data_IF_373861527353
#
_entry.id   IF_373861527353
#
_cell.length_a   1.000
_cell.length_b   1.000
_cell.length_c   1.000
_cell.angle_alpha   90.00
_cell.angle_beta   90.00
_cell.angle_gamma   90.00
#
_symmetry.space_group_name_H-M   'P 1'
#
loop_
_entity.id
_entity.type
_entity.pdbx_description
1 polymer ?
#
# COMPACT_ATOMS: atom_id res chain seq x y z
N UNK A 1 -2.12 12.18 -0.07
CA UNK A 1 -1.58 12.34 -0.90
C UNK A 1 -1.68 13.27 -1.99
N UNK A 2 -0.98 14.23 -1.74
CA UNK A 2 -1.66 15.37 -2.70
C UNK A 2 -0.33 16.75 -2.19
N UNK A 3 -0.69 17.92 -3.80
CA UNK A 3 0.63 18.79 -3.24
C UNK A 3 0.46 19.66 -1.96
N UNK A 4 -0.49 19.44 -1.05
CA UNK A 4 -1.34 20.57 0.01
C UNK A 4 -0.27 19.39 0.74
N UNK A 5 -0.18 18.59 1.19
CA UNK A 5 0.57 17.62 1.98
C UNK A 5 1.77 17.32 1.88
N UNK A 6 2.61 17.64 0.18
CA UNK A 6 4.01 17.71 0.62
C UNK A 6 4.29 18.95 1.02
N UNK A 7 3.60 20.25 0.15
CA UNK A 7 3.75 21.84 0.74
C UNK A 7 3.97 21.76 2.74
N UNK A 8 3.05 21.38 2.61
CA UNK A 8 2.87 21.27 4.44
C UNK A 8 4.11 20.57 5.15
N UNK A 9 4.55 19.66 4.65
CA UNK A 9 5.78 18.66 4.99
C UNK A 9 6.80 19.50 5.19
N UNK A 10 6.99 20.54 3.63
CA UNK A 10 8.25 21.33 3.66
C UNK A 10 7.82 22.73 4.73
N UNK A 11 7.09 23.01 4.41
CA UNK A 11 6.86 24.04 5.34
C UNK A 11 7.41 23.50 6.82
N UNK A 12 6.80 22.15 7.36
CA UNK A 12 7.70 21.68 8.76
C UNK A 12 9.31 21.77 8.78
N UNK A 13 9.68 21.76 7.58
CA UNK A 13 11.25 21.68 7.78
C UNK A 13 11.65 20.44 7.32
N UNK A 14 10.66 19.67 6.41
CA UNK A 14 11.28 18.29 5.64
C UNK A 14 12.04 18.90 4.30
N UNK A 15 13.05 18.22 4.08
CA UNK A 15 14.11 18.69 2.79
C UNK A 15 13.41 17.80 1.58
N UNK A 16 12.64 16.82 1.21
CA UNK A 16 11.82 16.65 0.83
C UNK A 16 10.60 15.28 1.27
N UNK A 17 9.17 15.35 0.61
CA UNK A 17 8.39 14.38 0.55
C UNK A 17 8.79 12.77 -0.29
N UNK A 18 8.53 11.99 -0.11
CA UNK A 18 8.57 10.65 -0.15
C UNK A 18 7.79 10.19 -0.20
N UNK A 19 6.41 9.68 -1.57
CA UNK A 19 5.16 9.18 -1.64
C UNK A 19 5.67 7.68 -2.16
N UNK A 20 4.90 7.16 -1.63
CA UNK A 20 4.51 5.39 -2.17
C UNK A 20 3.50 4.97 -2.59
N UNK A 21 2.52 5.05 -2.03
CA UNK A 21 0.78 4.36 -2.47
C UNK A 21 0.68 5.67 -3.13
N UNK A 22 1.15 7.20 -3.92
CA UNK A 22 0.36 7.50 -4.87
C UNK A 22 0.72 7.05 -6.26
N UNK A 23 2.00 6.03 -6.00
CA UNK A 23 2.37 5.64 -7.61
C UNK A 23 1.38 4.03 -8.03
N UNK A 24 0.83 3.31 -6.64
CA UNK A 24 0.54 1.84 -6.94
C UNK A 24 -0.66 2.03 -7.86
N UNK A 25 -1.54 3.25 -8.22
CA UNK A 25 -2.63 3.11 -8.87
C UNK A 25 -2.40 3.57 -10.31
N UNK A 26 -0.98 3.75 -10.59
CA UNK A 26 -0.42 4.28 -11.96
C UNK A 26 -0.07 3.35 -12.69
N UNK A 27 -0.33 3.27 -14.44
CA UNK A 27 -0.39 2.19 -15.44
C UNK A 27 1.05 1.69 -15.11
N UNK A 28 2.21 2.20 -14.92
CA UNK A 28 3.77 1.85 -15.18
C UNK A 28 3.72 0.72 -13.79
N UNK A 29 2.99 1.05 -13.17
CA UNK A 29 3.26 0.21 -11.31
C UNK A 29 3.05 -1.28 -11.50
N UNK A 30 3.66 -2.61 -11.34
CA UNK A 30 3.60 -3.84 -10.80
C UNK A 30 2.42 -4.16 -10.35
N UNK A 31 1.91 -3.04 -9.48
CA UNK A 31 0.04 -3.62 -8.41
C UNK A 31 -0.56 -4.51 -9.64
N UNK A 32 -1.36 -5.44 -8.85
CA UNK A 32 -2.34 -6.26 -10.22
C UNK A 32 -3.79 -5.55 -9.83
N UNK A 33 -4.37 -5.94 -10.76
CA UNK A 33 -5.51 -5.42 -10.70
C UNK A 33 -6.63 -5.57 -9.61
N UNK A 34 -6.37 -6.71 -8.69
CA UNK A 34 -6.95 -6.96 -7.52
C UNK A 34 -6.47 -5.92 -6.68
N UNK A 35 -5.30 -5.32 -6.40
CA UNK A 35 -4.50 -4.45 -5.33
C UNK A 35 -5.15 -2.87 -5.88
N UNK A 36 -5.04 -2.83 -7.21
CA UNK A 36 -5.44 -1.28 -8.13
C UNK A 36 -6.95 -1.43 -7.61
N UNK A 37 -8.09 -2.36 -7.64
CA UNK A 37 -9.27 -2.47 -7.13
C UNK A 37 -10.06 -2.11 -6.09
N UNK A 38 -8.95 -2.99 -5.48
CA UNK A 38 -8.85 -2.52 -3.76
C UNK A 38 -8.54 -1.22 -3.53
N UNK A 39 -7.55 -0.47 -3.76
CA UNK A 39 -7.48 0.84 -3.58
C UNK A 39 -8.30 2.08 -4.27
N UNK A 40 -9.25 1.67 -5.31
CA UNK A 40 -10.40 2.41 -5.71
C UNK A 40 -11.44 1.97 -4.70
N UNK A 41 -11.14 1.03 -3.93
CA UNK A 41 -12.61 0.62 -3.30
C UNK A 41 -12.58 1.33 -1.65
N UNK A 42 -13.83 1.45 -0.94
CA UNK A 42 -14.29 1.53 0.22
C UNK A 42 -12.78 1.11 1.31
N UNK A 43 -11.96 -0.12 0.85
CA UNK A 43 -11.01 -0.84 1.52
C UNK A 43 -9.89 0.17 1.28
N UNK A 44 -9.81 1.91 0.94
CA UNK A 44 -8.83 2.23 1.13
C UNK A 44 -8.57 3.47 2.11
N UNK A 45 -10.05 3.61 2.78
CA UNK A 45 -10.28 4.05 3.89
C UNK A 45 -9.85 3.05 5.19
N UNK A 46 -9.19 1.85 4.73
CA UNK A 46 -9.31 0.67 6.46
C UNK A 46 -7.33 0.37 5.80
N UNK A 47 -6.54 0.97 6.09
CA UNK A 47 -5.32 0.80 6.49
C UNK A 47 -5.32 0.40 7.77
N UNK A 48 -4.35 -0.77 7.97
CA UNK A 48 -3.91 -1.55 9.06
C UNK A 48 -2.13 -1.45 9.42
N UNK A 49 -1.71 -1.21 10.48
CA UNK A 49 -0.57 -2.04 10.77
C UNK A 49 -0.52 -3.49 10.85
N UNK A 50 0.81 -4.04 10.44
CA UNK A 50 0.28 -5.45 10.40
C UNK A 50 1.95 -5.97 10.38
N UNK A 51 2.45 -7.03 11.80
CA UNK A 51 3.81 -7.98 11.36
C UNK A 51 3.42 -9.02 10.74
N UNK A 52 1.96 -9.39 10.72
CA UNK A 52 2.09 -10.91 9.76
C UNK A 52 2.44 -11.29 8.46
N UNK A 53 2.76 -10.40 7.72
CA UNK A 53 2.68 -10.70 6.32
C UNK A 53 4.58 -10.83 6.02
N UNK A 54 4.98 -9.43 6.58
CA UNK A 54 6.82 -9.75 6.20
C UNK A 54 7.70 -9.70 7.59
N UNK A 55 7.29 -10.02 8.63
CA UNK A 55 7.76 -10.34 9.91
C UNK A 55 8.12 -8.39 10.72
N UNK A 56 7.78 -7.67 9.98
CA UNK A 56 8.46 -6.35 10.32
C UNK A 56 7.26 -5.13 10.67
N UNK A 57 6.47 -4.05 11.22
CA UNK A 57 5.46 -3.04 11.40
C UNK A 57 5.56 -2.97 10.01
N UNK A 58 4.69 -3.00 9.17
CA UNK A 58 4.16 -2.28 8.07
C UNK A 58 2.88 -2.02 7.66
N UNK A 59 2.24 -0.81 7.27
CA UNK A 59 1.10 -0.78 6.66
C UNK A 59 0.43 -0.76 5.19
N UNK A 60 -0.69 -1.92 5.69
CA UNK A 60 -0.91 -2.23 3.96
C UNK A 60 -2.82 -1.99 4.13
N UNK A 61 -3.37 -1.71 2.83
CA UNK A 61 -5.19 -2.09 3.31
C UNK A 61 -5.76 -3.50 3.88
N UNK A 62 -6.81 -3.24 4.80
CA UNK A 62 -7.02 -4.52 5.87
C UNK A 62 -7.89 -5.35 4.62
N UNK A 63 -7.34 -6.96 4.64
CA UNK A 63 -7.73 -7.64 3.99
C UNK A 63 -7.64 -9.17 5.03
N UNK A 64 -7.69 -10.14 4.21
CA UNK A 64 -7.69 -11.65 5.15
C UNK A 64 -6.85 -12.15 5.83
N UNK A 65 -5.10 -11.39 4.81
CA UNK A 65 -4.27 -11.97 5.76
C UNK A 65 -3.44 -10.62 7.24
N UNK A 66 -3.97 -9.76 6.95
CA UNK A 66 -3.94 -8.71 8.05
C UNK A 66 -5.08 -9.02 9.21
N UNK A 67 -6.55 -9.48 8.75
CA UNK A 67 -7.34 -9.94 9.87
C UNK A 67 -6.46 -11.83 10.41
N UNK A 68 -6.34 -12.60 9.76
CA UNK A 68 -5.82 -13.21 10.00
C UNK A 68 -4.30 -13.30 11.27
N UNK A 69 -3.59 -12.53 10.74
CA UNK A 69 -2.55 -11.62 11.49
C UNK A 69 -3.10 -11.32 12.73
N UNK A 70 -4.23 -10.91 13.14
CA UNK A 70 -4.63 -9.56 13.87
C UNK A 70 -5.07 -10.93 15.24
N UNK A 71 -5.94 -12.28 14.48
CA UNK A 71 -6.29 -13.10 15.42
C UNK A 71 -5.38 -13.92 15.89
N UNK A 72 -4.15 -14.20 14.75
CA UNK A 72 -3.29 -15.59 15.37
C UNK A 72 -2.45 -15.10 17.01
N UNK A 73 -2.40 -16.01 17.46
CA UNK A 73 -1.36 -15.96 18.31
C UNK A 73 0.12 -16.36 18.03
N UNK A 74 0.40 -16.99 16.91
CA UNK A 74 1.11 -17.54 15.93
C UNK A 74 2.73 -16.21 15.71
N UNK A 75 3.56 -15.99 16.05
CA UNK A 75 4.58 -15.10 15.59
C UNK A 75 4.94 -15.35 13.84
N UNK A 76 5.60 -14.67 13.73
CA UNK A 76 5.80 -14.18 12.07
C UNK A 76 7.14 -14.49 12.19
N UNK A 77 7.84 -15.08 11.34
CA UNK A 77 9.38 -15.35 11.50
C UNK A 77 9.98 -13.73 10.98
N UNK A 78 10.92 -13.76 11.36
CA UNK A 78 12.03 -12.45 10.77
C UNK A 78 11.93 -12.60 9.15
N UNK A 79 11.72 -10.58 8.68
CA UNK A 79 12.28 -10.68 7.56
C UNK A 79 13.54 -10.78 7.18
N UNK A 80 13.97 -11.28 6.25
CA UNK A 80 12.66 -11.73 5.02
C UNK A 80 11.88 -13.35 4.63
N UNK A 81 12.19 -14.08 5.93
CA UNK A 81 11.98 -15.47 5.91
C UNK A 81 9.88 -15.62 5.38
N UNK A 82 9.25 -14.48 6.46
CA UNK A 82 7.83 -13.98 6.24
C UNK A 82 7.46 -13.51 5.31
N UNK A 83 8.12 -12.65 5.07
CA UNK A 83 7.55 -12.02 3.41
C UNK A 83 7.85 -12.53 2.09
N UNK A 84 8.90 -13.73 1.84
CA UNK A 84 9.21 -14.43 0.90
C UNK A 84 7.64 -15.65 1.42
N UNK A 85 7.61 -16.21 2.55
CA UNK A 85 6.04 -16.79 2.87
C UNK A 85 4.97 -16.66 2.45
N UNK A 86 5.11 -15.08 2.28
CA UNK A 86 3.68 -14.38 2.39
C UNK A 86 3.23 -14.07 0.76
N UNK A 87 4.77 -14.22 -0.16
CA UNK A 87 4.82 -14.13 -1.84
C UNK A 87 4.12 -15.38 -1.57
N UNK A 88 4.78 -16.59 -1.45
CA UNK A 88 4.33 -18.02 -1.65
C UNK A 88 2.64 -18.31 -1.71
N UNK A 89 2.05 -18.15 -0.41
CA UNK A 89 0.47 -17.91 0.20
C UNK A 89 -0.65 -17.09 -0.57
N UNK A 90 0.20 -15.73 -1.02
CA UNK A 90 -0.78 -15.31 -2.17
C UNK A 90 -1.03 -15.44 -3.17
N UNK A 91 0.44 -16.11 -4.21
CA UNK A 91 0.44 -16.91 -5.14
C UNK A 91 0.06 -17.97 -5.35
N UNK A 92 -0.79 -19.01 -4.40
CA UNK A 92 -1.01 -20.15 -4.51
C UNK A 92 -2.97 -19.24 -3.77
N UNK A 93 -2.98 -18.79 -3.40
CA UNK A 93 -4.03 -17.86 -3.30
C UNK A 93 -4.89 -17.37 -4.37
N UNK A 94 -4.16 -16.35 -5.07
CA UNK A 94 -4.67 -16.20 -5.96
C UNK A 94 -4.70 -16.91 -7.42
N UNK A 95 -3.92 -18.79 -7.26
CA UNK A 95 -4.25 -19.93 -8.39
C UNK A 95 -5.77 -20.03 -8.05
N UNK A 96 -6.06 -20.05 -6.88
CA UNK A 96 -7.47 -20.55 -6.09
C UNK A 96 -8.60 -19.70 -6.59
N UNK A 97 -8.34 -18.43 -6.84
CA UNK A 97 -9.44 -17.52 -7.31
C UNK A 97 -9.53 -16.44 -5.95
N UNK A 98 -8.57 -16.63 -4.60
CA UNK A 98 -8.77 -15.65 -3.66
C UNK A 98 -7.55 -14.55 -3.93
N UNK A 99 -8.04 -13.25 -3.55
CA UNK A 99 -6.96 -11.67 -3.61
C UNK A 99 -6.50 -11.52 -2.20
N UNK A 100 -7.25 -11.73 -0.96
CA UNK A 100 -7.40 -11.44 0.16
C UNK A 100 -5.97 -11.69 0.99
N UNK A 101 -4.71 -12.18 0.23
CA UNK A 101 -3.95 -12.42 1.07
C UNK A 101 -2.59 -11.92 0.45
N UNK A 102 -2.72 -10.60 -0.39
CA UNK A 102 -1.69 -9.93 -1.12
C UNK A 102 -0.93 -8.85 0.04
N UNK A 103 0.33 -8.55 -0.06
CA UNK A 103 0.86 -7.28 0.73
C UNK A 103 0.31 -6.23 -0.36
N UNK A 104 -0.97 -5.35 0.07
CA UNK A 104 -1.26 -4.76 -0.75
C UNK A 104 -0.70 -2.75 0.67
N UNK A 105 0.65 -2.71 0.30
CA UNK A 105 1.43 -1.68 1.22
C UNK A 105 0.14 -0.52 0.76
N UNK A 106 -0.59 0.47 1.73
CA UNK A 106 -0.90 1.86 1.70
C UNK A 106 -0.84 2.29 3.27
N UNK A 107 -0.13 3.49 2.49
CA UNK A 107 -0.64 4.39 3.49
C UNK A 107 -1.70 5.27 4.10
N UNK A 108 -1.79 6.26 5.24
CA UNK A 108 -3.31 6.37 5.18
C UNK A 108 -3.72 7.23 4.40
N UNK A 109 -3.04 8.18 3.32
CA UNK A 109 -3.26 8.53 2.51
C UNK A 109 -3.97 7.99 1.54
N UNK A 110 -4.33 6.63 1.71
CA UNK A 110 -4.49 5.62 0.32
C UNK A 110 -5.86 6.54 -0.14
N UNK A 111 -7.50 7.00 0.23
CA UNK A 111 -7.93 7.37 -0.41
C UNK A 111 -7.57 8.41 -1.43
N UNK A 112 -7.00 8.97 -1.30
CA UNK A 112 -6.15 10.36 -2.33
C UNK A 112 -5.27 10.05 -3.41
N UNK A 113 -5.22 8.61 -3.75
CA UNK A 113 -5.13 8.50 -4.80
C UNK A 113 -5.84 8.52 -6.09
N UNK A 114 -4.93 8.63 -7.13
CA UNK A 114 -5.09 8.91 -8.60
C UNK A 114 -4.64 8.42 -9.56
N UNK A 115 -5.75 7.43 -10.42
CA UNK A 115 -5.04 6.45 -11.28
C UNK A 115 -5.31 7.55 -12.73
N UNK A 116 -3.74 7.65 -12.85
CA UNK A 116 -2.94 8.50 -13.83
C UNK A 116 -1.56 8.03 -14.42
N UNK A 117 -0.99 8.46 -15.48
CA UNK A 117 0.44 7.96 -15.87
C UNK A 117 1.19 8.60 -14.48
N UNK A 118 2.68 7.98 -14.34
CA UNK A 118 3.49 8.52 -13.31
C UNK A 118 3.84 9.80 -13.80
N UNK A 119 3.92 10.06 -14.85
CA UNK A 119 5.08 11.50 -15.37
C UNK A 119 3.87 12.30 -14.64
N UNK A 120 2.47 12.41 -15.52
CA UNK A 120 1.39 13.47 -15.09
C UNK A 120 0.88 13.53 -13.71
N UNK A 121 0.51 12.24 -12.73
CA UNK A 121 1.11 12.47 -11.47
C UNK A 121 2.36 13.58 -10.61
N UNK A 122 3.13 13.11 -11.12
CA UNK A 122 4.64 13.87 -10.63
C UNK A 122 4.11 15.61 -11.17
N UNK A 123 4.05 16.15 -12.35
CA UNK A 123 3.49 17.32 -13.00
C UNK A 123 2.41 17.75 -12.17
N UNK A 124 0.89 17.32 -11.79
CA UNK A 124 -0.02 17.60 -11.05
C UNK A 124 0.39 17.71 -9.86
N UNK A 125 1.22 16.87 -8.88
CA UNK A 125 1.68 17.16 -7.28
C UNK A 125 2.74 18.26 -7.23
N UNK A 126 3.42 18.51 -8.35
CA UNK A 126 4.07 19.67 -7.95
C UNK A 126 3.11 20.91 -8.58
N UNK A 127 2.50 21.57 -9.45
CA UNK A 127 1.67 22.29 -9.27
C UNK A 127 1.07 22.47 -8.55
N UNK A 128 0.51 21.28 -7.83
CA UNK A 128 -0.72 22.05 -6.50
C UNK A 128 0.48 21.79 -5.38
N UNK A 129 1.72 21.69 -5.20
CA UNK A 129 2.50 21.76 -3.75
C UNK A 129 3.15 23.29 -4.17
N UNK A 130 2.92 24.44 -4.78
CA UNK A 130 3.40 25.87 -5.45
C UNK A 130 2.62 26.75 -4.50
#
# INVERSE_FOLDING_TARGET
>A
MDGAGIRAALNLGAIAAQLGTAFVACPESSADAAYRAALSSDAAHHTTMTTAISGRPARGLANRFTAWGADTTAQAPDYPIAYDAGKALNAAAKAAGETGFGAQWAGQGAPLHRPMPAADLLALLHAESQ
#
